data_IF_043458625820
#
_entry.id   IF_043458625820
#
_cell.length_a   1.000
_cell.length_b   1.000
_cell.length_c   1.000
_cell.angle_alpha   90.00
_cell.angle_beta   90.00
_cell.angle_gamma   90.00
#
_symmetry.space_group_name_H-M   'P 1'
#
loop_
_entity.id
_entity.type
_entity.pdbx_description
1 polymer ?
#
# COMPACT_ATOMS: atom_id res chain seq x y z
N UNK A 1 -1.68 24.74 -63.27
CA UNK A 1 -2.91 24.65 -62.35
C UNK A 1 -3.65 23.94 -62.31
N UNK A 2 -4.59 23.37 -63.84
CA UNK A 2 -5.92 22.31 -63.80
C UNK A 2 -5.15 21.56 -63.28
N UNK A 3 -4.16 20.89 -63.36
CA UNK A 3 -3.90 19.36 -63.15
C UNK A 3 -3.88 19.39 -61.46
N UNK A 4 -3.71 20.29 -60.61
CA UNK A 4 -3.23 20.53 -59.25
C UNK A 4 -4.60 20.59 -58.67
N UNK A 5 -5.91 21.25 -59.98
CA UNK A 5 -6.81 21.36 -59.39
C UNK A 5 -7.76 20.00 -59.63
N UNK A 6 -7.92 19.01 -60.06
CA UNK A 6 -8.27 18.10 -60.54
C UNK A 6 -7.78 17.26 -59.44
N UNK A 7 -6.47 16.76 -59.10
CA UNK A 7 -6.05 16.03 -58.24
C UNK A 7 -6.58 16.60 -56.74
N UNK A 8 -6.32 17.66 -56.04
CA UNK A 8 -7.55 18.22 -55.38
C UNK A 8 -8.70 17.89 -54.84
N UNK A 9 -9.40 17.63 -56.55
CA UNK A 9 -10.61 17.74 -56.63
C UNK A 9 -10.90 15.73 -56.20
N UNK A 10 -10.08 15.34 -56.58
CA UNK A 10 -9.97 13.63 -56.70
C UNK A 10 -9.93 13.37 -55.01
N UNK A 11 -9.13 14.05 -54.40
CA UNK A 11 -8.79 13.77 -52.56
C UNK A 11 -9.84 14.00 -52.02
N UNK A 12 -10.84 15.05 -52.30
CA UNK A 12 -12.18 15.08 -51.55
C UNK A 12 -13.32 14.22 -52.16
N UNK A 13 -13.16 13.33 -53.07
CA UNK A 13 -14.34 12.16 -53.03
C UNK A 13 -13.70 11.30 -52.35
N UNK A 14 -12.65 10.64 -51.72
CA UNK A 14 -12.08 9.47 -51.07
C UNK A 14 -12.52 9.74 -49.92
N UNK A 15 -12.67 10.91 -49.26
CA UNK A 15 -13.06 11.24 -47.78
C UNK A 15 -14.20 10.90 -47.64
N UNK A 16 -15.79 10.73 -48.72
CA UNK A 16 -16.81 10.80 -48.66
C UNK A 16 -17.27 9.42 -48.44
N UNK A 17 -16.28 8.34 -48.10
CA UNK A 17 -17.00 7.01 -48.29
C UNK A 17 -16.75 6.71 -46.70
N UNK A 18 -16.46 7.54 -45.90
CA UNK A 18 -15.78 6.86 -44.75
C UNK A 18 -16.88 6.87 -43.48
N UNK A 19 -18.08 7.30 -43.73
CA UNK A 19 -19.16 7.44 -42.45
C UNK A 19 -19.60 6.45 -42.15
N UNK A 20 -19.10 5.86 -41.07
CA UNK A 20 -20.19 4.48 -40.16
C UNK A 20 -21.20 4.73 -39.51
N UNK A 21 -22.12 4.54 -40.34
CA UNK A 21 -23.69 4.92 -39.73
C UNK A 21 -23.83 4.03 -38.52
N UNK A 22 -23.99 4.87 -37.77
CA UNK A 22 -23.88 4.79 -36.38
C UNK A 22 -25.82 4.31 -36.26
N UNK A 23 -26.39 3.50 -35.65
CA UNK A 23 -27.36 3.61 -35.12
C UNK A 23 -28.15 3.08 -33.57
N UNK A 24 -28.95 2.97 -33.40
CA UNK A 24 -29.08 3.23 -31.60
C UNK A 24 -29.97 1.51 -31.75
N UNK A 25 -29.54 0.83 -30.80
CA UNK A 25 -29.80 -0.87 -30.53
C UNK A 25 -30.59 -0.68 -28.89
N UNK A 26 -31.79 -1.67 -28.98
CA UNK A 26 -32.22 -1.39 -27.63
C UNK A 26 -32.54 -2.76 -27.18
N UNK A 27 -31.95 -3.24 -26.02
CA UNK A 27 -31.87 -4.80 -25.77
C UNK A 27 -32.74 -4.65 -24.24
N UNK A 28 -32.78 -5.81 -23.57
CA UNK A 28 -33.08 -6.36 -23.05
C UNK A 28 -32.25 -7.44 -21.59
N UNK A 29 -31.87 -7.01 -20.23
CA UNK A 29 -30.88 -7.59 -19.89
C UNK A 29 -31.57 -8.47 -18.92
N UNK A 30 -31.73 -9.86 -18.68
CA UNK A 30 -32.16 -10.68 -17.58
C UNK A 30 -30.79 -11.83 -16.82
N UNK A 31 -31.60 -12.08 -15.52
CA UNK A 31 -30.93 -13.24 -15.01
C UNK A 31 -30.84 -14.77 -15.65
N UNK A 32 -30.36 -15.95 -14.88
CA UNK A 32 -30.68 -17.09 -15.19
C UNK A 32 -31.99 -17.11 -15.29
N UNK A 33 -33.18 -17.05 -14.51
CA UNK A 33 -34.26 -17.21 -13.88
C UNK A 33 -35.05 -16.13 -14.68
N UNK A 34 -34.78 -15.86 -16.23
CA UNK A 34 -35.16 -14.84 -16.57
C UNK A 34 -35.69 -13.20 -16.36
N UNK A 35 -35.16 -13.01 -14.78
CA UNK A 35 -35.74 -12.06 -14.15
C UNK A 35 -34.55 -10.36 -14.92
N UNK A 36 -35.13 -9.36 -15.07
CA UNK A 36 -34.61 -8.52 -15.19
C UNK A 36 -33.69 -7.62 -14.44
N UNK A 37 -32.29 -7.21 -14.85
CA UNK A 37 -31.63 -6.67 -14.21
C UNK A 37 -31.22 -5.28 -14.16
N UNK A 38 -31.45 -4.81 -13.45
CA UNK A 38 -31.28 -3.07 -13.38
C UNK A 38 -29.59 -2.41 -13.02
N UNK A 39 -29.78 -1.23 -13.54
CA UNK A 39 -28.61 -0.79 -12.89
C UNK A 39 -27.56 -1.75 -13.38
N UNK A 40 -27.24 -2.16 -14.91
CA UNK A 40 -25.90 -2.96 -15.26
C UNK A 40 -25.39 -1.73 -16.49
N UNK A 41 -24.42 -1.58 -15.83
CA UNK A 41 -23.11 -1.03 -17.17
C UNK A 41 -23.18 -1.13 -17.96
N UNK A 42 -23.21 -0.76 -19.23
CA UNK A 42 -22.80 -0.98 -20.85
C UNK A 42 -22.10 0.00 -21.43
N UNK A 43 -21.28 -0.46 -21.79
CA UNK A 43 -20.15 0.37 -22.67
C UNK A 43 -19.30 -0.76 -23.35
N UNK A 44 -19.86 0.47 -24.75
CA UNK A 44 -19.44 0.15 -26.47
C UNK A 44 -17.68 0.15 -26.39
N UNK A 45 -17.25 -0.44 -26.65
CA UNK A 45 -15.45 -1.00 -26.60
C UNK A 45 -15.02 0.04 -27.30
N UNK A 46 -15.71 -0.18 -28.91
CA UNK A 46 -15.12 0.80 -29.99
C UNK A 46 -15.35 2.20 -30.15
N UNK A 47 -16.25 2.66 -29.60
CA UNK A 47 -16.83 4.29 -29.06
C UNK A 47 -16.36 4.66 -27.96
N UNK A 48 -16.43 4.26 -26.95
CA UNK A 48 -16.82 4.66 -25.23
C UNK A 48 -18.19 5.30 -25.02
N UNK A 49 -19.06 5.05 -25.99
CA UNK A 49 -20.75 5.20 -25.54
C UNK A 49 -20.47 4.26 -24.61
N UNK A 50 -21.60 4.79 -23.29
CA UNK A 50 -22.61 4.92 -21.92
C UNK A 50 -23.59 4.53 -21.63
N UNK A 51 -24.12 3.47 -21.63
CA UNK A 51 -25.59 3.34 -20.59
C UNK A 51 -25.53 2.47 -19.44
N UNK A 52 -26.95 2.52 -18.73
CA UNK A 52 -27.10 1.87 -17.50
C UNK A 52 -28.50 0.82 -17.86
N UNK A 53 -28.69 0.19 -17.57
CA UNK A 53 -30.15 -0.53 -17.94
C UNK A 53 -31.34 -0.09 -16.75
N UNK A 54 -32.02 0.20 -17.08
CA UNK A 54 -33.50 0.64 -16.35
C UNK A 54 -33.73 -0.60 -15.35
N UNK A 55 -34.84 0.13 -14.49
CA UNK A 55 -35.30 -1.19 -13.57
C UNK A 55 -36.04 -2.31 -14.05
N UNK A 56 -36.57 -2.70 -15.46
CA UNK A 56 -37.14 -3.80 -16.38
C UNK A 56 -35.89 -4.26 -17.41
N UNK A 57 -34.59 -4.00 -17.25
CA UNK A 57 -33.75 -4.22 -17.56
C UNK A 57 -33.31 -4.05 -19.10
N UNK A 58 -34.09 -2.90 -19.50
CA UNK A 58 -34.03 -2.24 -20.62
C UNK A 58 -32.75 -1.75 -20.85
N UNK A 59 -32.11 -1.66 -22.36
CA UNK A 59 -30.62 -0.42 -22.36
C UNK A 59 -30.79 -0.17 -23.58
N UNK A 60 -30.61 1.16 -24.36
CA UNK A 60 -30.31 1.42 -25.61
C UNK A 60 -28.89 2.41 -25.78
N UNK A 61 -28.03 1.93 -26.65
CA UNK A 61 -27.02 2.28 -27.14
C UNK A 61 -26.56 2.46 -28.11
N UNK A 62 -25.45 3.97 -28.89
CA UNK A 62 -25.21 3.77 -29.98
C UNK A 62 -24.35 2.71 -29.88
N UNK A 63 -24.34 2.53 -31.50
CA UNK A 63 -23.20 1.01 -32.27
C UNK A 63 -23.40 0.93 -33.49
N UNK A 64 -22.03 0.52 -33.92
CA UNK A 64 -21.93 0.00 -35.47
C UNK A 64 -22.83 -1.25 -35.41
N UNK A 65 -22.38 -2.04 -36.72
CA UNK A 65 -23.01 -3.71 -36.65
C UNK A 65 -21.48 -4.43 -36.04
N UNK A 66 -20.34 -3.75 -36.16
CA UNK A 66 -19.18 -4.43 -35.87
C UNK A 66 -18.90 -4.42 -34.37
N UNK A 67 -19.50 -3.42 -33.42
CA UNK A 67 -19.13 -3.05 -32.05
C UNK A 67 -19.10 -4.51 -31.18
N UNK A 68 -18.66 -3.81 -30.03
CA UNK A 68 -18.86 -5.28 -29.13
C UNK A 68 -19.41 -3.95 -27.70
N UNK A 69 -20.16 -4.60 -27.11
CA UNK A 69 -20.13 -4.28 -25.49
C UNK A 69 -19.86 -5.12 -24.41
N UNK A 70 -19.48 -4.68 -23.75
CA UNK A 70 -19.33 -4.83 -22.34
C UNK A 70 -20.42 -4.86 -21.35
N UNK A 71 -20.78 -5.55 -20.33
CA UNK A 71 -22.28 -5.43 -19.50
C UNK A 71 -21.23 -6.45 -18.36
N UNK A 72 -21.71 -5.08 -17.24
CA UNK A 72 -21.11 -5.00 -16.15
C UNK A 72 -22.11 -4.75 -14.87
N UNK A 73 -22.36 -5.35 -13.88
CA UNK A 73 -22.93 -5.34 -12.69
C UNK A 73 -22.24 -5.96 -11.24
N UNK A 74 -22.70 -5.37 -9.87
CA UNK A 74 -22.20 -5.53 -8.77
C UNK A 74 -21.95 -7.06 -8.72
N UNK A 75 -22.79 -8.01 -9.38
CA UNK A 75 -23.66 -9.01 -8.95
C UNK A 75 -23.17 -10.23 -9.61
N UNK A 76 -22.90 -10.18 -11.07
CA UNK A 76 -22.95 -10.85 -12.22
C UNK A 76 -21.39 -10.38 -12.88
N UNK A 77 -21.35 -12.20 -13.54
CA UNK A 77 -20.23 -12.23 -14.25
C UNK A 77 -20.21 -11.51 -15.08
N UNK A 78 -19.24 -10.44 -15.35
CA UNK A 78 -18.81 -9.75 -16.78
C UNK A 78 -18.93 -10.26 -18.05
N UNK A 79 -19.73 -9.42 -18.79
CA UNK A 79 -20.11 -10.08 -20.61
C UNK A 79 -19.89 -9.73 -21.45
N UNK A 80 -19.25 -10.24 -22.01
CA UNK A 80 -19.14 -9.35 -23.71
C UNK A 80 -20.26 -9.93 -24.99
N UNK A 81 -20.54 -9.06 -25.27
CA UNK A 81 -21.76 -9.57 -26.65
C UNK A 81 -21.02 -8.30 -27.50
N UNK A 82 -21.31 -9.11 -28.76
CA UNK A 82 -21.51 -8.53 -30.23
C UNK A 82 -22.49 -8.16 -30.73
N UNK A 83 -22.75 -6.77 -31.00
CA UNK A 83 -23.79 -6.27 -31.56
C UNK A 83 -24.42 -7.34 -32.41
N UNK A 84 -23.62 -7.51 -33.49
CA UNK A 84 -24.43 -8.83 -34.51
C UNK A 84 -25.37 -9.69 -33.49
N UNK A 85 -24.85 -9.96 -32.44
CA UNK A 85 -26.06 -11.05 -32.29
C UNK A 85 -26.84 -10.82 -31.07
N UNK A 86 -26.85 -9.14 -30.93
CA UNK A 86 -28.21 -8.34 -30.51
C UNK A 86 -29.11 -8.34 -31.34
N UNK A 87 -28.42 -7.93 -32.75
CA UNK A 87 -29.56 -7.76 -33.98
C UNK A 87 -30.51 -8.92 -33.91
N UNK A 88 -30.06 -10.13 -33.60
CA UNK A 88 -30.62 -11.88 -34.01
C UNK A 88 -31.74 -11.74 -32.52
N UNK A 89 -31.08 -11.32 -31.45
CA UNK A 89 -31.51 -12.00 -30.14
C UNK A 89 -31.19 -10.69 -29.25
N UNK A 90 -32.52 -9.36 -29.23
CA UNK A 90 -31.79 -8.56 -28.13
C UNK A 90 -31.57 -8.72 -27.06
N UNK A 91 -31.64 -10.18 -26.29
CA UNK A 91 -31.97 -10.88 -24.82
C UNK A 91 -30.61 -11.05 -24.26
N UNK A 92 -30.10 -10.56 -23.33
CA UNK A 92 -28.51 -10.90 -22.68
C UNK A 92 -29.17 -11.38 -21.41
N UNK A 93 -28.40 -12.66 -20.92
CA UNK A 93 -28.46 -13.49 -20.33
C UNK A 93 -27.12 -13.13 -19.48
N UNK A 94 -27.01 -12.85 -18.26
CA UNK A 94 -26.06 -12.97 -16.92
C UNK A 94 -25.75 -13.78 -15.87
N UNK A 95 -24.55 -13.97 -15.77
CA UNK A 95 -24.87 -15.29 -14.69
C UNK A 95 -24.31 -14.67 -13.12
N UNK A 96 -25.12 -15.17 -12.11
CA UNK A 96 -24.68 -14.75 -11.08
C UNK A 96 -23.50 -15.18 -10.32
N UNK A 97 -22.60 -13.26 -9.78
CA UNK A 97 -21.55 -14.00 -9.18
C UNK A 97 -21.95 -14.30 -7.75
N UNK A 98 -22.50 -15.26 -7.31
CA UNK A 98 -22.55 -16.07 -6.04
C UNK A 98 -22.11 -16.59 -5.46
N UNK A 99 -20.64 -16.22 -4.46
CA UNK A 99 -19.91 -16.16 -4.01
C UNK A 99 -20.53 -17.23 -2.68
N UNK A 100 -20.20 -18.62 -2.55
CA UNK A 100 -21.05 -19.87 -1.93
C UNK A 100 -19.60 -19.37 -0.41
N UNK A 101 -19.69 -18.66 0.36
CA UNK A 101 -19.11 -18.66 1.65
C UNK A 101 -18.65 -20.16 2.49
N UNK A 102 -18.12 -21.02 2.24
CA UNK A 102 -17.89 -22.11 3.73
C UNK A 102 -18.23 -21.88 4.67
N UNK A 103 -19.22 -22.31 5.28
CA UNK A 103 -19.02 -22.10 6.96
C UNK A 103 -17.82 -22.74 6.88
N UNK A 104 -17.24 -22.09 8.33
CA UNK A 104 -15.52 -22.39 8.35
C UNK A 104 -15.78 -22.82 9.92
N UNK A 105 -16.22 -24.18 10.60
CA UNK A 105 -16.20 -24.83 11.85
C UNK A 105 -15.38 -24.51 12.75
N UNK A 106 -14.81 -23.52 13.64
CA UNK A 106 -14.00 -23.57 14.28
C UNK A 106 -13.94 -24.45 15.33
N UNK A 107 -13.30 -24.94 15.84
CA UNK A 107 -13.27 -25.50 16.78
C UNK A 107 -11.83 -25.34 17.73
N UNK A 108 -12.07 -25.11 19.40
CA UNK A 108 -10.95 -24.88 19.93
C UNK A 108 -10.09 -26.35 20.18
N UNK A 109 -9.13 -25.96 19.37
CA UNK A 109 -8.32 -27.42 20.32
C UNK A 109 -7.58 -27.02 21.34
N UNK A 110 -8.36 -27.76 21.98
CA UNK A 110 -7.86 -27.82 23.98
C UNK A 110 -6.59 -28.58 23.74
N UNK A 111 -5.66 -27.53 23.33
CA UNK A 111 -4.13 -28.37 23.50
C UNK A 111 -3.85 -28.03 24.99
N UNK A 112 -4.19 -29.33 26.18
CA UNK A 112 -3.27 -29.22 27.38
C UNK A 112 -2.32 -28.59 27.51
N UNK A 113 -2.30 -27.23 28.37
CA UNK A 113 -1.13 -26.84 29.32
C UNK A 113 0.07 -27.41 29.43
N UNK A 114 -0.26 -29.13 29.71
CA UNK A 114 0.60 -29.84 29.78
C UNK A 114 1.37 -30.03 28.41
N UNK A 115 0.91 -30.20 26.94
CA UNK A 115 1.17 -30.47 25.91
C UNK A 115 1.59 -29.14 25.26
N UNK A 116 1.46 -28.20 25.74
CA UNK A 116 2.11 -27.05 25.46
C UNK A 116 3.59 -26.69 26.02
N UNK A 117 3.57 -27.49 26.69
CA UNK A 117 4.71 -26.89 28.25
C UNK A 117 5.64 -28.21 27.32
N UNK A 118 5.10 -29.42 26.82
CA UNK A 118 6.02 -30.41 26.34
C UNK A 118 6.31 -30.29 24.61
N UNK A 119 5.53 -29.22 24.03
CA UNK A 119 6.07 -28.55 22.54
C UNK A 119 6.64 -27.40 23.24
N UNK A 120 6.88 -26.54 23.86
CA UNK A 120 7.91 -25.79 24.12
C UNK A 120 9.09 -26.45 24.84
N UNK A 121 9.00 -27.72 25.64
CA UNK A 121 10.37 -27.92 25.86
C UNK A 121 11.02 -28.50 24.97
N UNK A 122 10.30 -29.22 23.97
CA UNK A 122 11.36 -30.36 22.84
C UNK A 122 11.63 -28.91 22.40
N UNK A 123 11.23 -27.72 21.85
CA UNK A 123 11.75 -26.51 20.61
C UNK A 123 12.86 -26.03 21.42
N UNK A 124 12.93 -25.84 22.93
CA UNK A 124 14.25 -25.62 23.34
C UNK A 124 15.34 -26.29 23.10
N UNK A 125 15.11 -28.14 23.43
CA UNK A 125 15.80 -28.69 22.65
C UNK A 125 16.56 -28.75 21.57
N UNK A 126 15.77 -28.76 20.52
CA UNK A 126 15.88 -28.65 19.20
C UNK A 126 16.86 -27.24 18.72
N UNK A 127 16.12 -26.07 19.34
CA UNK A 127 16.72 -24.94 19.19
C UNK A 127 18.32 -24.98 19.29
N UNK A 128 19.42 -24.95 18.60
CA UNK A 128 20.60 -24.80 18.42
C UNK A 128 20.26 -23.10 17.70
N UNK A 129 20.42 -22.14 19.01
CA UNK A 129 20.84 -21.16 18.82
C UNK A 129 22.06 -20.66 17.22
N UNK A 130 21.52 -19.91 16.29
CA UNK A 130 22.47 -19.59 15.51
C UNK A 130 23.65 -19.01 15.97
N UNK A 131 24.81 -18.97 16.10
CA UNK A 131 26.36 -19.08 16.69
C UNK A 131 26.35 -17.77 15.93
N UNK A 132 25.63 -16.25 17.06
CA UNK A 132 26.05 -15.33 16.83
C UNK A 132 27.18 -15.07 16.65
N UNK A 133 28.03 -14.59 15.53
CA UNK A 133 29.80 -14.03 15.35
C UNK A 133 30.48 -14.70 16.98
N UNK A 134 31.07 -15.81 16.29
CA UNK A 134 32.62 -15.58 17.01
C UNK A 134 33.27 -14.11 16.52
N UNK A 135 33.33 -13.24 17.27
CA UNK A 135 33.69 -11.96 17.51
C UNK A 135 34.86 -12.12 16.02
N UNK A 136 34.28 -12.39 15.36
CA UNK A 136 35.29 -11.43 13.76
C UNK A 136 35.54 -10.02 14.37
N UNK A 137 36.91 -9.98 14.30
CA UNK A 137 37.07 -8.30 13.94
C UNK A 137 36.02 -7.98 13.34
N UNK A 138 35.51 -6.48 13.89
CA UNK A 138 34.23 -5.63 13.18
C UNK A 138 35.42 -5.31 12.88
N UNK A 139 35.69 -5.31 11.45
CA UNK A 139 36.49 -5.16 10.28
C UNK A 139 36.05 -2.98 10.57
N UNK A 140 36.70 -2.17 11.37
CA UNK A 140 35.83 -1.47 12.01
C UNK A 140 35.90 0.17 10.77
N UNK A 141 34.51 0.19 11.01
CA UNK A 141 34.05 1.35 9.77
C UNK A 141 35.26 2.41 9.73
N UNK A 142 35.84 2.67 8.30
CA UNK A 142 37.45 3.89 8.59
C UNK A 142 36.37 4.75 8.81
N UNK A 143 35.31 5.62 8.99
CA UNK A 143 34.71 6.48 9.85
C UNK A 143 35.02 6.43 11.56
N UNK A 144 34.20 5.59 11.92
CA UNK A 144 34.30 4.64 12.99
C UNK A 144 35.95 5.62 13.92
N UNK A 145 36.94 4.57 13.17
CA UNK A 145 38.37 4.94 13.53
C UNK A 145 38.84 6.49 13.79
N UNK A 146 38.31 6.97 12.41
CA UNK A 146 38.97 8.31 12.07
C UNK A 146 38.32 9.20 13.26
N UNK A 147 37.08 8.81 13.60
CA UNK A 147 36.35 9.91 14.80
C UNK A 147 37.41 9.33 16.10
N UNK A 148 37.29 7.87 15.90
CA UNK A 148 37.50 8.14 17.62
C UNK A 148 39.12 8.12 18.25
N UNK A 149 40.24 8.01 16.68
CA UNK A 149 41.73 8.74 16.53
C UNK A 149 41.31 10.73 17.17
N UNK A 150 40.84 11.09 16.08
CA UNK A 150 40.74 12.62 16.27
C UNK A 150 40.31 12.97 17.37
N UNK A 151 39.05 12.54 18.44
CA UNK A 151 38.34 12.87 19.32
C UNK A 151 40.09 12.23 20.39
N UNK A 152 40.32 11.37 20.46
CA UNK A 152 41.29 11.11 21.23
C UNK A 152 42.37 12.09 21.04
N UNK A 153 42.77 12.42 20.42
CA UNK A 153 43.64 13.64 19.83
C UNK A 153 43.17 14.58 20.42
N UNK A 154 42.51 15.44 20.14
CA UNK A 154 41.73 16.70 20.59
C UNK A 154 41.84 16.68 22.53
N UNK A 155 41.25 15.15 22.92
CA UNK A 155 41.35 15.00 24.28
C UNK A 155 43.07 14.88 24.48
N UNK A 156 44.03 14.47 24.47
CA UNK A 156 45.51 14.57 24.76
C UNK A 156 45.83 15.51 24.13
N UNK A 157 45.43 16.75 23.14
CA UNK A 157 46.10 17.82 23.06
C UNK A 157 45.04 18.95 24.13
N UNK A 158 44.29 18.96 24.95
CA UNK A 158 43.57 19.41 25.76
C UNK A 158 43.94 19.28 26.81
N UNK A 159 44.37 18.35 27.04
CA UNK A 159 45.35 18.11 28.48
C UNK A 159 46.27 18.30 28.36
N UNK A 160 47.63 18.10 27.34
CA UNK A 160 48.84 18.27 27.43
C UNK A 160 49.19 19.81 27.72
N UNK A 161 48.77 20.81 27.49
CA UNK A 161 48.85 22.57 27.97
C UNK A 161 47.70 23.33 28.79
N UNK A 162 48.01 23.24 29.80
CA UNK A 162 47.50 24.53 30.49
C UNK A 162 48.55 24.81 31.56
N UNK A 163 49.51 25.45 31.52
CA UNK A 163 50.28 26.21 32.42
C UNK A 163 50.12 26.95 33.45
N UNK A 164 49.17 28.25 32.61
CA UNK A 164 47.42 28.83 33.79
C UNK A 164 46.58 29.20 32.37
N UNK A 165 45.35 28.34 33.19
CA UNK A 165 44.20 28.66 32.28
C UNK A 165 43.40 30.08 32.84
N UNK A 166 43.08 30.52 31.66
CA UNK A 166 42.26 32.13 31.98
C UNK A 166 41.08 31.46 31.38
N UNK A 167 40.03 31.07 32.44
CA UNK A 167 38.73 30.80 31.55
C UNK A 167 37.91 32.11 31.79
N UNK A 168 37.45 33.12 31.05
CA UNK A 168 36.50 33.67 31.45
C UNK A 168 35.11 33.93 32.47
N UNK A 169 34.79 32.39 32.32
CA UNK A 169 33.76 31.72 33.36
C UNK A 169 33.83 31.23 34.52
N UNK A 170 34.76 31.58 34.66
CA UNK A 170 35.91 30.78 36.20
C UNK A 170 35.62 31.52 37.09
N UNK A 171 35.62 33.16 36.51
CA UNK A 171 35.23 34.79 37.61
C UNK A 171 33.55 34.95 37.69
N UNK A 172 33.02 34.35 36.37
CA UNK A 172 31.63 34.44 36.43
C UNK A 172 30.45 33.40 37.30
N UNK A 173 31.77 32.11 36.97
CA UNK A 173 30.77 31.03 37.84
C UNK A 173 31.05 30.71 39.46
N UNK A 174 32.08 31.94 39.94
CA UNK A 174 32.20 32.17 41.84
C UNK A 174 31.01 32.45 41.83
N UNK A 175 30.50 34.08 41.08
CA UNK A 175 29.48 34.69 41.04
C UNK A 175 28.07 34.05 41.15
N UNK A 176 27.77 32.88 40.27
CA UNK A 176 26.48 32.48 40.62
C UNK A 176 26.35 31.06 41.16
N UNK A 177 27.70 30.52 41.47
CA UNK A 177 27.92 29.12 42.61
C UNK A 177 27.45 28.97 44.03
N UNK A 178 27.37 30.58 44.38
CA UNK A 178 26.66 30.78 45.80
C UNK A 178 24.87 30.52 45.72
N UNK A 179 24.35 30.90 44.88
CA UNK A 179 23.01 31.77 44.77
C UNK A 179 22.01 30.56 43.62
N UNK A 180 22.89 29.16 43.20
CA UNK A 180 22.17 27.77 42.96
C UNK A 180 22.90 26.76 43.66
N UNK A 181 21.73 26.21 44.56
CA UNK A 181 21.26 25.18 45.19
C UNK A 181 21.29 23.96 44.22
N UNK A 182 22.61 22.95 43.90
CA UNK A 182 22.82 22.05 43.32
C UNK A 182 21.08 20.94 42.92
N UNK A 183 19.98 21.13 42.13
CA UNK A 183 19.32 20.16 41.31
C UNK A 183 20.05 19.15 40.17
N UNK A 184 21.36 19.03 40.12
CA UNK A 184 22.09 18.56 39.18
C UNK A 184 22.32 17.06 39.24
N UNK A 185 22.27 16.23 40.86
CA UNK A 185 22.34 15.05 41.13
C UNK A 185 21.05 13.75 40.60
N UNK A 186 20.30 14.66 40.39
CA UNK A 186 19.26 13.44 39.74
C UNK A 186 18.95 13.07 38.54
N UNK A 187 20.15 13.20 36.97
CA UNK A 187 20.03 12.70 36.22
C UNK A 187 21.11 11.35 36.02
N UNK A 188 20.18 9.89 36.36
CA UNK A 188 20.84 8.52 36.32
C UNK A 188 20.66 8.29 35.20
N UNK A 189 21.89 7.63 34.48
CA UNK A 189 21.27 7.13 32.79
C UNK A 189 21.16 5.93 33.14
N UNK A 190 21.07 5.17 34.14
CA UNK A 190 20.66 4.15 34.25
C UNK A 190 19.29 4.11 35.63
N UNK A 191 18.10 3.06 34.95
CA UNK A 191 16.45 3.04 35.73
C UNK A 191 17.46 2.57 37.61
N UNK A 192 16.74 3.19 38.53
CA UNK A 192 17.26 2.82 39.85
C UNK A 192 15.97 1.32 39.86
N UNK A 193 17.15 1.01 41.12
CA UNK A 193 16.52 -0.60 41.44
C UNK A 193 15.23 0.08 42.78
N UNK A 194 14.52 -1.14 43.15
CA UNK A 194 13.26 -0.94 44.00
C UNK A 194 13.73 -0.46 45.36
N UNK A 195 14.79 -0.89 45.76
CA UNK A 195 15.42 -1.18 47.11
C UNK A 195 16.25 0.57 47.37
N UNK A 196 16.81 1.06 46.23
CA UNK A 196 16.73 2.52 46.26
C UNK A 196 15.57 3.13 46.43
N UNK A 197 14.88 3.25 46.13
CA UNK A 197 13.72 3.81 45.99
C UNK A 197 12.86 4.41 47.22
N UNK A 198 12.84 2.85 47.97
CA UNK A 198 12.21 3.15 49.15
C UNK A 198 13.26 3.50 50.76
N UNK A 199 14.65 3.57 50.56
CA UNK A 199 15.71 4.39 51.58
C UNK A 199 15.62 5.73 50.90
N UNK A 200 15.00 6.27 50.48
CA UNK A 200 14.73 7.45 49.77
C UNK A 200 13.57 7.84 50.80
N UNK A 201 12.32 7.45 50.69
CA UNK A 201 11.26 7.75 50.83
C UNK A 201 11.01 7.41 52.95
N UNK A 202 11.82 7.24 53.52
CA UNK A 202 12.25 7.43 54.83
C UNK A 202 13.04 8.12 55.50
N UNK A 203 13.78 9.03 54.94
CA UNK A 203 14.52 10.28 54.95
C UNK A 203 14.17 12.00 54.85
#
# INVERSE_FOLDING_TARGET
>A
MKTIFTILFSILFLTSFGQIKRFLIQGQIVDQNDNPISDVYIVNLDNHDKDISQKNGVFSVWVSPGDSLVLSHISYFRKIVSVHTLLVNPKVEMVSENVDIPEIVVSPQQVSELDKAEQNLAFMQEYNPPIKFRMAEEESDPVSVIMTENNRLMRSEASSISLFRFSPSENVGKLFTLWKKDQSDEYFSTPKTREELEKKKNK
#
